data_IF_905958061383
#
_entry.id   IF_905958061383
#
_cell.length_a   1.000
_cell.length_b   1.000
_cell.length_c   1.000
_cell.angle_alpha   90.00
_cell.angle_beta   90.00
_cell.angle_gamma   90.00
#
_symmetry.space_group_name_H-M   'P 1'
#
loop_
_entity.id
_entity.type
_entity.pdbx_description
1 polymer ?
#
# COMPACT_ATOMS: atom_id res chain seq x y z
N UNK A 1 -62.34 18.94 -27.76
CA UNK A 1 -61.47 17.90 -27.08
C UNK A 1 -60.36 17.98 -27.29
N UNK A 2 -59.59 19.46 -26.82
CA UNK A 2 -57.88 20.01 -27.09
C UNK A 2 -57.11 19.23 -26.50
N UNK A 3 -56.29 18.20 -26.97
CA UNK A 3 -55.00 17.59 -26.36
C UNK A 3 -54.24 18.03 -26.11
N UNK A 4 -53.73 17.86 -24.93
CA UNK A 4 -53.14 18.67 -23.95
C UNK A 4 -51.04 18.32 -24.84
N UNK A 5 -50.64 18.90 -25.51
CA UNK A 5 -49.46 19.09 -26.79
C UNK A 5 -48.18 19.35 -25.59
N UNK A 6 -48.95 20.18 -24.53
CA UNK A 6 -47.54 20.71 -23.24
C UNK A 6 -46.82 19.20 -22.75
N UNK A 7 -48.37 17.94 -22.38
CA UNK A 7 -47.85 16.99 -21.54
C UNK A 7 -47.17 15.77 -22.22
N UNK A 8 -47.08 16.01 -23.76
CA UNK A 8 -46.44 14.54 -24.45
C UNK A 8 -44.94 15.67 -24.75
N UNK A 9 -44.50 16.94 -25.04
CA UNK A 9 -43.65 17.29 -24.84
C UNK A 9 -42.49 17.15 -23.57
N UNK A 10 -43.24 17.04 -22.37
CA UNK A 10 -42.27 16.62 -21.36
C UNK A 10 -41.63 15.49 -21.16
N UNK A 11 -42.81 14.48 -21.31
CA UNK A 11 -42.16 12.89 -21.42
C UNK A 11 -41.26 13.14 -22.19
N UNK A 12 -41.43 13.63 -23.47
CA UNK A 12 -40.43 13.49 -24.66
C UNK A 12 -39.04 13.99 -23.88
N UNK A 13 -39.03 15.32 -23.08
CA UNK A 13 -37.56 16.10 -22.52
C UNK A 13 -36.94 14.98 -21.68
N UNK A 14 -37.88 14.30 -20.69
CA UNK A 14 -37.59 13.43 -19.63
C UNK A 14 -37.01 12.26 -20.51
N UNK A 15 -37.52 11.56 -21.10
CA UNK A 15 -37.00 10.56 -22.19
C UNK A 15 -35.71 11.15 -22.68
N UNK A 16 -35.55 12.25 -23.65
CA UNK A 16 -33.84 12.43 -24.24
C UNK A 16 -33.04 12.46 -23.04
N UNK A 17 -33.16 13.37 -21.96
CA UNK A 17 -32.70 13.56 -21.51
C UNK A 17 -31.95 12.07 -20.61
N UNK A 18 -33.14 11.28 -19.82
CA UNK A 18 -32.59 9.64 -19.84
C UNK A 18 -31.50 9.05 -20.41
N UNK A 19 -31.94 9.04 -21.63
CA UNK A 19 -30.81 8.29 -22.61
C UNK A 19 -30.13 8.66 -23.27
N UNK A 20 -29.44 10.31 -23.02
CA UNK A 20 -28.10 11.19 -22.69
C UNK A 20 -27.56 10.58 -21.63
N UNK A 21 -28.15 10.77 -20.48
CA UNK A 21 -27.31 9.91 -19.24
C UNK A 21 -27.03 8.66 -19.21
N UNK A 22 -28.05 7.99 -19.75
CA UNK A 22 -27.26 6.53 -19.98
C UNK A 22 -25.94 6.00 -20.75
N UNK A 23 -26.15 7.08 -21.95
CA UNK A 23 -24.84 7.27 -22.86
C UNK A 23 -24.00 8.10 -22.25
N UNK A 24 -23.57 8.00 -21.39
CA UNK A 24 -22.78 9.53 -21.08
C UNK A 24 -22.11 8.52 -19.69
N UNK A 25 -22.90 7.23 -19.25
CA UNK A 25 -21.92 6.23 -18.31
C UNK A 25 -21.16 5.50 -19.02
N UNK A 26 -19.77 6.11 -19.23
CA UNK A 26 -18.98 4.89 -19.23
C UNK A 26 -19.04 3.69 -18.36
N UNK A 27 -19.41 1.75 -19.10
CA UNK A 27 -19.46 1.41 -18.06
C UNK A 27 -17.96 1.20 -17.47
N UNK A 28 -18.07 1.28 -16.16
CA UNK A 28 -16.95 0.83 -15.25
C UNK A 28 -16.97 -1.10 -15.11
N UNK A 29 -15.68 -1.05 -16.12
CA UNK A 29 -15.05 -2.17 -16.96
C UNK A 29 -14.66 -2.55 -15.24
N UNK A 30 -14.96 -3.64 -14.28
CA UNK A 30 -14.11 -3.99 -13.32
C UNK A 30 -13.03 -4.31 -13.71
N UNK A 31 -11.86 -3.71 -13.99
CA UNK A 31 -10.34 -4.01 -14.03
C UNK A 31 -10.23 -5.54 -13.48
N UNK A 32 -9.96 -6.76 -13.63
CA UNK A 32 -9.58 -7.69 -12.80
C UNK A 32 -8.12 -7.40 -12.30
N UNK A 33 -8.59 -7.20 -10.83
CA UNK A 33 -7.21 -6.87 -10.16
C UNK A 33 -6.67 -8.51 -9.63
N UNK A 34 -5.81 -8.87 -10.11
CA UNK A 34 -5.13 -9.85 -9.53
C UNK A 34 -4.34 -9.50 -8.22
N UNK A 35 -5.54 -9.77 -7.38
CA UNK A 35 -5.49 -9.58 -5.87
C UNK A 35 -5.34 -10.91 -4.67
N UNK A 36 -3.73 -11.30 -4.82
CA UNK A 36 -4.35 -13.24 -4.14
C UNK A 36 -3.27 -12.88 -3.29
N UNK A 37 -4.00 -12.71 -1.19
CA UNK A 37 -3.63 -12.39 -0.59
C UNK A 37 -2.63 -13.55 0.37
N UNK A 38 -1.41 -13.43 -0.23
CA UNK A 38 -0.25 -14.76 -0.48
C UNK A 38 0.39 -14.30 0.65
N UNK A 39 0.61 -15.65 1.76
CA UNK A 39 1.41 -15.54 2.84
C UNK A 39 3.06 -15.53 2.08
N UNK A 40 3.70 -14.99 2.56
CA UNK A 40 5.17 -14.59 1.47
C UNK A 40 6.35 -15.32 2.81
N UNK A 41 5.94 -14.95 4.44
CA UNK A 41 6.97 -15.47 5.02
C UNK A 41 6.67 -15.30 6.66
N UNK A 42 7.35 -16.38 7.51
CA UNK A 42 6.89 -16.04 8.97
C UNK A 42 8.12 -16.61 9.97
N UNK A 43 7.87 -15.81 11.10
CA UNK A 43 8.94 -16.06 11.94
C UNK A 43 8.22 -15.91 13.04
N UNK A 44 8.67 -17.00 14.21
CA UNK A 44 8.57 -17.28 15.57
C UNK A 44 9.47 -16.65 16.43
N UNK A 45 9.42 -16.42 17.45
CA UNK A 45 10.76 -16.18 18.92
C UNK A 45 10.42 -17.70 19.24
N UNK A 46 11.63 -18.04 19.38
CA UNK A 46 11.69 -18.81 20.48
C UNK A 46 11.80 -18.81 22.09
N UNK A 47 11.74 -17.68 22.26
CA UNK A 47 11.74 -17.38 23.71
C UNK A 47 10.06 -17.42 24.01
N UNK A 48 10.20 -17.80 25.39
CA UNK A 48 8.38 -17.93 25.79
C UNK A 48 8.24 -16.75 26.77
N UNK A 49 6.69 -16.43 27.11
CA UNK A 49 6.19 -15.64 28.04
C UNK A 49 6.88 -16.01 29.53
N UNK A 50 7.02 -15.23 30.36
CA UNK A 50 7.24 -15.96 31.67
C UNK A 50 6.39 -16.72 32.52
N UNK A 51 4.64 -15.99 31.97
CA UNK A 51 3.69 -16.78 32.63
C UNK A 51 2.90 -16.86 31.51
N UNK A 52 2.42 -17.48 30.30
CA UNK A 52 2.14 -18.03 29.16
C UNK A 52 0.25 -17.97 29.03
N UNK A 53 -0.29 -17.56 30.33
CA UNK A 53 -2.08 -17.60 30.56
C UNK A 53 -1.82 -16.43 30.33
N UNK A 54 -1.16 -15.38 31.20
CA UNK A 54 -1.39 -13.97 30.91
C UNK A 54 -0.74 -13.32 29.59
N UNK A 55 0.35 -14.02 29.10
CA UNK A 55 0.93 -13.80 27.83
C UNK A 55 -0.10 -14.00 26.86
N UNK A 56 -0.98 -15.04 26.78
CA UNK A 56 -2.45 -14.90 25.64
C UNK A 56 -3.11 -14.18 25.70
N UNK A 57 -3.37 -13.85 27.06
CA UNK A 57 -5.02 -12.83 27.52
C UNK A 57 -4.11 -11.25 27.35
N UNK A 58 -2.61 -11.04 27.52
CA UNK A 58 -2.08 -9.93 26.94
C UNK A 58 -2.36 -9.54 25.46
N UNK A 59 -1.86 -10.63 24.98
CA UNK A 59 -1.75 -10.96 22.61
C UNK A 59 -3.20 -10.94 22.74
N UNK A 60 -4.19 -11.63 22.76
CA UNK A 60 -5.38 -11.46 22.77
C UNK A 60 -6.26 -9.82 22.86
N UNK A 61 -5.93 -9.52 23.85
CA UNK A 61 -6.26 -7.83 24.16
C UNK A 61 -5.76 -6.76 22.79
N UNK A 62 -4.29 -7.42 22.85
CA UNK A 62 -3.65 -6.32 21.36
C UNK A 62 -4.08 -6.46 20.72
N UNK A 63 -3.85 -7.99 20.41
CA UNK A 63 -4.60 -8.30 18.66
C UNK A 63 -6.07 -7.46 18.36
N UNK A 64 -7.23 -7.58 19.64
CA UNK A 64 -8.40 -6.83 19.45
C UNK A 64 -8.40 -5.15 19.22
N UNK A 65 -7.55 -4.62 19.99
CA UNK A 65 -7.27 -3.22 19.64
C UNK A 65 -7.42 -2.92 18.32
N UNK A 66 -5.71 -3.98 17.28
CA UNK A 66 -5.24 -3.57 16.76
C UNK A 66 -6.39 -3.19 15.50
N UNK A 67 -7.00 -4.85 15.72
CA UNK A 67 -8.18 -4.87 14.69
C UNK A 67 -9.64 -3.78 15.05
N UNK A 68 -9.93 -3.28 15.87
CA UNK A 68 -10.70 -2.02 15.86
C UNK A 68 -9.68 -0.40 15.61
N UNK A 69 -8.51 -0.73 15.59
CA UNK A 69 -7.86 0.80 14.62
C UNK A 69 -8.06 0.85 13.97
N UNK A 70 -7.98 -0.73 12.93
CA UNK A 70 -7.90 -1.01 11.33
C UNK A 70 -9.74 -0.52 11.24
N UNK A 71 -10.54 -0.98 12.12
CA UNK A 71 -11.64 -0.71 11.31
C UNK A 71 -12.29 0.53 11.22
N UNK A 72 -11.22 1.74 11.41
CA UNK A 72 -11.36 3.23 11.65
C UNK A 72 -11.10 3.63 10.18
N UNK A 73 -12.22 4.53 8.82
CA UNK A 73 -11.70 4.84 7.85
C UNK A 73 -10.37 5.17 7.53
N UNK A 74 -9.66 4.86 6.51
CA UNK A 74 -8.32 5.22 6.31
C UNK A 74 -7.01 4.96 7.27
N UNK A 75 -7.20 3.97 7.99
CA UNK A 75 -5.70 3.84 8.86
C UNK A 75 -5.46 2.39 8.10
N UNK A 76 -4.18 2.53 8.14
CA UNK A 76 -3.51 1.06 7.60
C UNK A 76 -2.31 0.28 8.42
N UNK A 77 -2.26 1.35 9.14
CA UNK A 77 -1.21 1.55 9.77
C UNK A 77 -1.32 1.73 11.48
N UNK A 78 -1.31 0.86 12.51
CA UNK A 78 -1.59 0.69 13.54
C UNK A 78 -0.62 0.20 14.71
N UNK A 79 -0.21 0.77 15.57
CA UNK A 79 -0.20 -0.15 16.65
C UNK A 79 -1.05 0.01 18.30
N UNK A 80 -0.48 -1.46 18.94
CA UNK A 80 -1.41 -1.49 20.26
C UNK A 80 -0.06 -2.09 21.44
N UNK A 81 -0.67 -1.95 22.57
CA UNK A 81 0.81 -2.60 23.41
C UNK A 81 -0.15 -2.73 24.88
N UNK A 82 -0.14 -4.26 25.50
CA UNK A 82 -0.88 -4.72 26.74
C UNK A 82 0.38 -4.41 27.49
N UNK A 83 0.14 -4.26 28.83
CA UNK A 83 1.31 -4.95 29.85
C UNK A 83 0.08 -5.13 31.16
N UNK A 84 0.12 -6.37 31.49
CA UNK A 84 -0.43 -6.49 32.58
C UNK A 84 0.18 -8.01 33.31
N UNK A 85 0.16 -7.87 34.44
CA UNK A 85 1.06 -8.76 35.23
C UNK A 85 2.41 -9.41 35.03
N UNK A 86 3.15 -7.84 34.40
CA UNK A 86 4.43 -8.30 33.86
C UNK A 86 5.06 -8.88 32.72
N UNK A 87 3.95 -9.53 31.87
CA UNK A 87 4.00 -9.56 30.47
C UNK A 87 3.01 -8.37 29.92
N UNK A 88 3.89 -8.35 28.84
CA UNK A 88 4.00 -7.26 27.63
C UNK A 88 3.94 -7.21 26.52
N UNK A 89 2.90 -7.13 25.68
CA UNK A 89 2.97 -7.62 23.99
C UNK A 89 2.85 -5.62 23.85
N UNK A 90 3.24 -6.14 22.73
CA UNK A 90 3.65 -4.59 21.92
C UNK A 90 3.68 -5.34 20.82
N UNK A 91 2.60 -4.34 19.66
CA UNK A 91 1.74 -5.00 18.55
C UNK A 91 1.86 -4.09 17.47
N UNK A 92 1.60 -4.30 16.11
CA UNK A 92 1.91 -3.56 14.81
C UNK A 92 0.85 -4.44 13.78
N UNK A 93 0.11 -3.53 13.35
CA UNK A 93 -0.41 -4.55 11.42
C UNK A 93 -0.30 -3.17 11.07
N UNK A 94 0.16 -3.58 9.80
CA UNK A 94 0.55 -2.60 7.88
C UNK A 94 -0.26 -3.34 7.10
N UNK A 95 -1.14 -2.97 7.10
CA UNK A 95 -2.07 -3.08 5.46
C UNK A 95 -1.22 -2.23 4.34
N UNK A 96 -1.77 -2.46 2.83
CA UNK A 96 -1.07 -1.98 2.22
C UNK A 96 -2.32 -1.23 2.30
N UNK A 97 -1.84 0.52 1.68
CA UNK A 97 -2.77 1.40 1.42
C UNK A 97 -3.50 1.34 0.47
N UNK A 98 -3.40 0.80 -0.34
CA UNK A 98 -4.19 1.20 -1.36
C UNK A 98 -5.57 -0.34 -1.72
N UNK A 99 -5.99 -0.84 -0.29
CA UNK A 99 -6.73 -1.36 0.36
C UNK A 99 -7.86 -0.92 0.62
N UNK A 100 -9.17 -1.06 0.29
CA UNK A 100 -10.26 -0.87 1.56
C UNK A 100 -9.97 -1.65 2.80
N UNK A 101 -10.74 -0.98 3.76
CA UNK A 101 -11.26 -1.18 5.26
C UNK A 101 -11.37 -2.77 5.24
N UNK A 102 -12.05 -3.28 4.26
CA UNK A 102 -12.47 -4.76 4.27
C UNK A 102 -11.27 -5.95 3.80
N UNK A 103 -10.84 -5.40 2.64
CA UNK A 103 -9.50 -6.40 2.22
C UNK A 103 -8.50 -6.17 3.88
N UNK A 104 -8.14 -4.85 4.52
CA UNK A 104 -7.30 -4.73 5.21
C UNK A 104 -7.26 -5.75 6.65
N UNK A 105 -8.95 -5.60 6.70
CA UNK A 105 -9.14 -6.67 7.71
C UNK A 105 -9.26 -7.73 7.67
N UNK A 106 -10.12 -8.16 6.07
CA UNK A 106 -9.54 -9.92 6.05
C UNK A 106 -8.24 -10.49 6.26
N UNK A 107 -7.15 -9.49 5.52
CA UNK A 107 -6.16 -9.93 5.65
C UNK A 107 -5.11 -9.66 7.17
N UNK A 108 -5.66 -9.05 7.54
CA UNK A 108 -5.31 -9.25 9.45
C UNK A 108 -5.87 -10.00 10.23
N UNK A 109 -7.29 -10.64 9.71
CA UNK A 109 -7.39 -12.01 10.21
C UNK A 109 -6.81 -13.06 9.72
N UNK A 110 -6.43 -13.08 8.44
CA UNK A 110 -5.60 -13.97 8.12
C UNK A 110 -4.66 -14.44 8.74
N UNK A 111 -3.55 -13.09 9.04
CA UNK A 111 -2.58 -13.01 9.67
C UNK A 111 -2.61 -13.78 11.07
N UNK A 112 -3.29 -13.11 12.05
CA UNK A 112 -3.98 -13.44 13.05
C UNK A 112 -4.52 -15.44 13.05
N UNK A 113 -4.62 -15.85 12.33
CA UNK A 113 -5.33 -17.01 12.28
C UNK A 113 -3.95 -17.55 11.73
N UNK A 114 -3.23 -17.53 11.03
CA UNK A 114 -1.35 -18.24 10.87
C UNK A 114 -0.77 -17.76 11.95
N UNK A 115 -0.67 -17.20 12.57
CA UNK A 115 -0.09 -17.08 13.97
C UNK A 115 0.00 -18.03 14.68
N UNK A 116 -0.87 -18.38 14.97
CA UNK A 116 -1.50 -19.64 15.81
C UNK A 116 -0.24 -20.41 16.52
N UNK A 117 0.15 -20.46 14.78
CA UNK A 117 1.74 -21.74 14.54
C UNK A 117 2.69 -21.69 15.63
N UNK A 118 2.77 -20.42 16.03
CA UNK A 118 3.75 -19.66 16.77
C UNK A 118 3.25 -20.28 18.31
N UNK A 119 2.32 -21.31 18.65
CA UNK A 119 1.36 -21.35 20.13
C UNK A 119 2.26 -20.71 21.12
N UNK A 120 3.36 -20.72 21.74
CA UNK A 120 3.84 -19.65 23.52
C UNK A 120 5.20 -18.98 23.00
N UNK A 121 5.29 -18.82 21.51
CA UNK A 121 6.32 -17.78 21.46
C UNK A 121 6.32 -16.37 22.20
N UNK A 122 7.00 -15.81 22.43
CA UNK A 122 6.82 -14.50 23.15
C UNK A 122 6.54 -13.10 21.39
N UNK A 123 6.81 -13.51 20.65
CA UNK A 123 7.15 -13.15 19.21
C UNK A 123 6.56 -14.01 17.95
N UNK A 124 6.29 -12.83 17.12
CA UNK A 124 6.03 -13.29 15.89
C UNK A 124 5.58 -12.11 14.75
N UNK A 125 5.90 -12.65 13.69
CA UNK A 125 5.72 -11.61 12.47
C UNK A 125 5.61 -12.61 11.28
N UNK A 126 4.17 -12.21 10.24
CA UNK A 126 3.74 -12.95 9.33
C UNK A 126 3.85 -11.46 8.06
N UNK A 127 4.05 -11.50 7.10
CA UNK A 127 4.57 -10.80 5.65
C UNK A 127 2.99 -11.64 4.97
N UNK A 128 2.19 -11.12 4.45
CA UNK A 128 1.26 -11.22 3.38
C UNK A 128 1.22 -10.03 2.30
N UNK A 129 0.99 -10.57 1.03
CA UNK A 129 1.09 -9.77 0.03
C UNK A 129 0.12 -8.00 0.24
N UNK A 130 -1.07 -8.42 1.39
CA UNK A 130 -1.98 -6.96 1.24
C UNK A 130 -1.86 -7.10 3.10
N UNK A 131 -1.20 -7.44 3.67
CA UNK A 131 -0.28 -7.17 5.14
C UNK A 131 0.89 -7.41 5.77
N UNK A 132 1.27 -6.65 6.95
CA UNK A 132 1.94 -7.63 7.73
C UNK A 132 1.95 -7.52 9.45
N UNK A 133 1.84 -8.80 10.07
CA UNK A 133 1.29 -8.33 11.43
C UNK A 133 2.51 -9.01 12.10
N UNK A 134 2.70 -8.24 12.90
CA UNK A 134 4.04 -8.09 13.90
C UNK A 134 3.77 -8.73 15.58
N UNK A 135 4.22 -9.02 16.77
CA UNK A 135 4.08 -9.01 17.42
C UNK A 135 5.53 -9.07 18.53
N UNK A 136 5.49 -8.71 19.53
CA UNK A 136 6.72 -9.05 20.62
C UNK A 136 6.38 -8.46 22.11
N UNK A 137 7.24 -9.15 22.79
CA UNK A 137 7.77 -8.71 24.41
C UNK A 137 8.40 -7.88 24.53
N UNK A 138 9.02 -6.74 23.69
CA UNK A 138 9.86 -5.75 23.81
C UNK A 138 9.45 -4.99 22.60
N UNK A 139 9.19 -3.63 22.99
CA UNK A 139 9.02 -2.07 22.18
C UNK A 139 9.95 -2.81 20.87
N UNK A 140 9.38 -2.35 19.75
CA UNK A 140 10.33 -2.98 18.42
C UNK A 140 9.68 -1.43 17.61
N UNK A 141 8.73 -0.47 18.24
CA UNK A 141 8.28 0.53 17.25
C UNK A 141 9.23 1.33 16.24
N UNK A 142 10.57 1.12 16.98
CA UNK A 142 11.56 1.92 16.48
C UNK A 142 12.56 0.68 16.12
N UNK A 143 12.61 -0.18 16.29
CA UNK A 143 13.87 -0.93 15.62
C UNK A 143 13.87 -0.73 14.28
N UNK A 144 15.62 -0.26 14.06
CA UNK A 144 16.08 0.17 12.70
C UNK A 144 15.42 -0.80 11.75
N UNK A 145 14.45 -0.95 10.42
CA UNK A 145 14.37 -1.45 9.92
C UNK A 145 15.06 -2.59 9.56
N UNK A 146 14.85 -3.91 9.92
CA UNK A 146 15.82 -4.61 10.35
C UNK A 146 16.11 -4.70 8.85
N UNK A 147 17.55 -4.80 7.59
CA UNK A 147 18.30 -4.82 6.93
C UNK A 147 18.05 -6.25 6.83
N UNK A 148 18.03 -7.74 7.57
CA UNK A 148 18.38 -8.77 7.41
C UNK A 148 16.96 -9.27 7.29
N UNK A 149 15.82 -8.54 7.32
CA UNK A 149 14.72 -9.21 6.89
C UNK A 149 13.66 -9.11 5.86
N UNK A 150 14.75 -8.53 5.03
CA UNK A 150 14.20 -8.08 3.63
C UNK A 150 14.30 -9.14 2.39
N UNK A 151 12.54 -9.05 2.14
CA UNK A 151 12.32 -10.17 0.96
C UNK A 151 12.00 -9.36 -0.40
N UNK A 152 12.46 -10.06 -1.70
CA UNK A 152 12.18 -9.65 -3.00
C UNK A 152 11.72 -10.57 -3.29
N UNK A 153 10.36 -10.22 -4.79
CA UNK A 153 9.95 -11.60 -5.49
C UNK A 153 9.54 -11.28 -6.50
N UNK A 154 10.46 -11.45 -7.52
CA UNK A 154 10.62 -11.13 -9.32
C UNK A 154 9.45 -12.33 -9.83
N UNK A 155 8.69 -11.16 -10.85
CA UNK A 155 7.93 -12.20 -11.40
C UNK A 155 8.60 -13.00 -12.49
N UNK A 156 8.05 -13.76 -12.74
CA UNK A 156 8.58 -15.35 -13.71
C UNK A 156 8.05 -14.95 -15.23
N UNK A 157 7.59 -13.63 -15.77
CA UNK A 157 7.44 -13.43 -17.07
C UNK A 157 8.14 -12.57 -17.39
N UNK A 158 9.09 -12.40 -18.55
CA UNK A 158 9.91 -11.25 -18.88
C UNK A 158 8.95 -10.54 -19.99
N UNK A 159 9.31 -8.99 -19.76
CA UNK A 159 8.21 -8.28 -20.63
C UNK A 159 9.21 -8.45 -22.35
N UNK A 160 7.65 -7.80 -23.03
CA UNK A 160 7.81 -7.99 -24.57
C UNK A 160 8.86 -7.26 -25.15
N UNK A 161 8.74 -5.83 -24.33
CA UNK A 161 10.08 -5.01 -24.19
C UNK A 161 10.92 -4.64 -23.20
N UNK A 162 11.87 -5.34 -23.23
CA UNK A 162 12.80 -5.37 -22.11
C UNK A 162 13.14 -4.41 -21.63
N UNK A 163 13.89 -3.29 -22.71
CA UNK A 163 14.74 -2.41 -22.65
C UNK A 163 13.97 -1.29 -22.24
N UNK A 164 12.90 -1.03 -22.48
CA UNK A 164 11.76 0.35 -22.38
C UNK A 164 11.23 0.38 -21.33
N UNK A 165 10.86 -1.44 -20.77
CA UNK A 165 10.00 -1.85 -19.73
C UNK A 165 11.19 -1.48 -18.72
N UNK A 166 11.97 -1.93 -18.81
CA UNK A 166 13.67 -1.53 -17.65
C UNK A 166 13.95 -0.54 -17.22
N UNK A 167 13.70 0.47 -18.33
CA UNK A 167 13.85 1.98 -18.15
C UNK A 167 12.84 2.86 -17.31
N UNK A 168 11.47 2.52 -17.83
CA UNK A 168 10.32 2.49 -17.56
C UNK A 168 10.22 2.51 -16.23
N UNK A 169 9.69 1.03 -15.64
CA UNK A 169 10.00 0.82 -13.96
C UNK A 169 11.45 1.43 -13.01
N UNK A 170 12.37 1.05 -13.80
CA UNK A 170 13.17 1.96 -12.83
C UNK A 170 13.29 3.36 -12.64
N UNK A 171 12.95 3.94 -13.63
CA UNK A 171 12.42 5.16 -13.23
C UNK A 171 11.63 5.76 -12.37
N UNK A 172 10.19 5.02 -12.59
CA UNK A 172 9.19 5.29 -11.99
C UNK A 172 9.68 4.53 -10.31
N UNK A 173 9.98 3.83 -10.00
CA UNK A 173 10.38 3.21 -8.79
C UNK A 173 11.76 3.90 -8.60
N UNK A 174 12.32 4.88 -9.23
CA UNK A 174 13.21 5.69 -8.48
C UNK A 174 12.44 7.19 -7.89
N UNK A 175 11.60 7.38 -8.49
CA UNK A 175 10.39 8.49 -8.38
C UNK A 175 10.05 8.25 -7.66
N UNK A 176 9.22 6.93 -7.19
CA UNK A 176 8.41 6.68 -6.22
C UNK A 176 9.52 6.55 -4.32
N UNK A 177 10.72 5.80 -4.38
CA UNK A 177 11.70 6.45 -3.66
C UNK A 177 11.83 7.94 -3.24
N UNK A 178 12.04 8.63 -4.20
CA UNK A 178 12.03 9.69 -3.79
C UNK A 178 10.96 10.85 -3.03
N UNK A 179 9.42 10.56 -3.77
CA UNK A 179 8.56 11.24 -3.49
C UNK A 179 7.84 10.84 -2.17
N UNK A 180 7.92 9.24 -2.22
CA UNK A 180 7.15 8.74 -0.88
C UNK A 180 7.49 9.39 0.41
N UNK A 181 8.70 9.54 0.76
CA UNK A 181 9.29 9.94 2.31
C UNK A 181 8.84 11.67 2.59
N UNK A 182 8.51 12.16 1.46
CA UNK A 182 8.10 13.70 1.42
C UNK A 182 6.17 13.87 1.83
N UNK A 183 5.48 13.10 1.37
CA UNK A 183 4.68 12.32 1.48
C UNK A 183 3.76 12.57 2.86
N UNK A 184 2.71 13.22 2.97
CA UNK A 184 2.38 12.83 4.27
C UNK A 184 2.07 12.26 4.48
N UNK A 185 1.47 10.88 3.94
CA UNK A 185 0.62 9.72 4.09
C UNK A 185 1.79 8.64 3.77
N UNK A 186 3.03 9.15 3.37
CA UNK A 186 4.22 7.62 3.33
C UNK A 186 3.97 6.79 1.97
N UNK A 187 2.81 6.96 1.76
CA UNK A 187 2.51 6.27 0.56
C UNK A 187 2.29 6.93 -0.78
N UNK A 188 2.26 6.10 -2.23
CA UNK A 188 1.90 6.87 -3.42
C UNK A 188 1.94 5.67 -3.83
N UNK A 189 0.78 5.96 -4.97
CA UNK A 189 0.44 4.81 -6.00
C UNK A 189 0.63 5.72 -7.49
N UNK A 190 1.41 5.11 -8.40
CA UNK A 190 1.34 6.01 -9.70
C UNK A 190 1.85 4.85 -10.96
N UNK A 191 1.72 5.49 -12.19
CA UNK A 191 2.12 4.99 -13.34
C UNK A 191 2.77 5.10 -14.51
N UNK A 192 3.26 4.48 -14.83
CA UNK A 192 3.88 5.36 -16.31
C UNK A 192 4.07 4.39 -17.68
N UNK A 193 3.43 5.05 -18.48
CA UNK A 193 3.47 4.08 -20.07
C UNK A 193 4.70 4.12 -20.74
N UNK A 194 4.70 2.71 -21.03
CA UNK A 194 5.64 2.12 -21.56
C UNK A 194 6.58 2.88 -23.08
N UNK A 195 7.08 3.54 -23.14
CA UNK A 195 7.76 4.45 -24.38
C UNK A 195 7.98 3.43 -25.84
N UNK A 196 6.91 3.99 -26.84
CA UNK A 196 6.55 3.04 -27.89
C UNK A 196 5.64 1.84 -27.84
N UNK A 197 4.75 1.97 -26.61
CA UNK A 197 4.46 0.72 -26.65
C UNK A 197 2.66 1.59 -26.41
N UNK A 198 1.47 0.53 -25.73
CA UNK A 198 0.46 1.02 -25.32
C UNK A 198 0.41 -0.12 -23.63
N UNK A 199 1.40 -0.40 -23.40
CA UNK A 199 1.80 -1.45 -22.10
C UNK A 199 2.00 0.19 -20.76
N UNK A 200 1.79 -0.62 -20.00
CA UNK A 200 1.66 0.77 -18.47
C UNK A 200 2.17 0.14 -17.37
N UNK A 201 3.48 0.44 -16.48
CA UNK A 201 4.00 0.36 -15.47
C UNK A 201 3.21 0.76 -14.46
N UNK A 202 2.34 -0.09 -13.50
CA UNK A 202 1.87 0.11 -12.14
C UNK A 202 2.91 0.11 -11.15
N UNK A 203 3.20 1.16 -10.44
CA UNK A 203 3.94 1.06 -9.09
C UNK A 203 3.26 1.64 -7.78
N UNK A 204 3.70 1.24 -6.74
CA UNK A 204 3.31 1.30 -5.60
C UNK A 204 4.87 2.07 -4.64
N UNK A 205 4.60 2.41 -3.41
CA UNK A 205 5.63 2.63 -2.74
C UNK A 205 4.90 3.36 -1.21
N UNK A 206 5.60 2.46 0.00
CA UNK A 206 4.33 2.39 1.33
C UNK A 206 5.42 2.26 2.42
N UNK A 207 5.59 3.58 3.19
CA UNK A 207 6.47 3.34 4.69
C UNK A 207 5.45 3.29 5.63
N UNK A 208 5.76 2.70 6.87
CA UNK A 208 5.13 2.62 8.22
C UNK A 208 4.98 3.72 8.64
N UNK A 209 3.82 4.72 9.66
CA UNK A 209 3.93 5.64 9.77
C UNK A 209 4.58 6.25 10.98
N UNK A 210 4.99 5.35 11.69
CA UNK A 210 6.05 5.70 12.78
C UNK A 210 7.75 5.97 12.58
N UNK A 211 8.11 6.42 11.23
CA UNK A 211 9.54 6.62 11.36
C UNK A 211 9.46 7.84 10.48
N UNK A 212 10.77 8.20 10.52
CA UNK A 212 11.23 9.80 10.41
C UNK A 212 11.54 9.74 8.25
N UNK A 213 11.38 10.62 7.88
CA UNK A 213 11.69 10.94 6.07
C UNK A 213 12.69 10.35 6.02
N UNK A 214 13.77 10.13 6.63
CA UNK A 214 14.87 9.70 6.32
C UNK A 214 15.09 8.25 6.55
N UNK A 215 14.82 7.30 7.84
CA UNK A 215 14.13 5.98 7.77
C UNK A 215 13.63 5.76 6.46
N UNK A 216 12.58 5.99 6.09
CA UNK A 216 11.58 6.01 4.91
C UNK A 216 12.26 5.90 3.40
N UNK A 217 13.31 7.28 3.49
CA UNK A 217 14.29 7.20 2.26
C UNK A 217 14.90 5.93 1.85
N UNK A 218 15.62 5.55 2.96
CA UNK A 218 16.93 4.61 3.37
C UNK A 218 15.75 3.38 3.48
N UNK A 219 14.88 2.82 3.80
CA UNK A 219 13.76 2.27 3.65
C UNK A 219 13.73 1.91 1.96
N UNK A 220 13.01 2.63 1.38
CA UNK A 220 12.75 2.50 -0.15
C UNK A 220 13.47 2.16 -0.31
N UNK A 221 15.69 3.06 -0.65
CA UNK A 221 16.26 2.63 -1.02
C UNK A 221 16.96 1.30 -1.18
N UNK A 222 16.77 0.51 -0.22
CA UNK A 222 17.04 -0.86 -0.02
C UNK A 222 16.42 -1.56 -1.44
N UNK A 223 15.01 -1.40 -1.45
CA UNK A 223 13.68 -1.93 -1.55
C UNK A 223 13.99 -1.90 -3.15
N UNK A 224 14.34 -0.29 -3.77
CA UNK A 224 14.22 -0.27 -5.36
C UNK A 224 15.83 -0.70 -5.99
N UNK A 225 16.70 -1.08 -5.00
CA UNK A 225 17.82 -1.93 -5.75
C UNK A 225 17.53 -3.02 -5.72
N UNK A 226 16.56 -3.68 -4.90
CA UNK A 226 16.57 -5.28 -4.81
C UNK A 226 15.64 -5.27 -6.18
N UNK A 227 14.56 -4.28 -6.12
CA UNK A 227 13.54 -4.32 -7.55
C UNK A 227 14.09 -4.33 -8.72
N UNK A 228 15.52 -3.23 -8.74
CA UNK A 228 16.52 -3.16 -9.98
C UNK A 228 17.17 -4.68 -10.66
N UNK A 229 17.35 -5.30 -9.86
CA UNK A 229 17.43 -6.74 -9.92
C UNK A 229 16.32 -7.45 -10.73
N UNK A 230 14.92 -7.66 -10.05
CA UNK A 230 13.90 -8.23 -10.62
C UNK A 230 13.90 -8.03 -12.38
N UNK A 231 14.51 -6.69 -12.76
CA UNK A 231 14.11 -6.07 -14.15
C UNK A 231 14.73 -6.87 -15.32
N UNK A 232 14.56 -7.43 -16.23
CA UNK A 232 13.21 -6.77 -16.69
C UNK A 232 11.90 -7.96 -16.80
N UNK A 233 11.74 -8.08 -15.50
CA UNK A 233 10.46 -9.23 -15.06
C UNK A 233 9.22 -8.22 -15.11
N UNK A 234 7.98 -8.33 -15.90
CA UNK A 234 6.88 -7.67 -16.08
C UNK A 234 6.19 -7.06 -14.61
N UNK A 235 6.84 -7.79 -13.29
CA UNK A 235 6.28 -7.57 -12.04
C UNK A 235 7.40 -7.89 -10.85
N UNK A 236 7.62 -6.84 -9.90
CA UNK A 236 8.08 -7.14 -8.73
C UNK A 236 7.78 -6.73 -7.29
N UNK A 237 7.95 -7.48 -6.20
CA UNK A 237 7.61 -6.85 -4.75
C UNK A 237 8.78 -6.89 -4.17
N UNK A 238 8.69 -5.95 -3.37
CA UNK A 238 9.87 -5.94 -2.05
C UNK A 238 9.35 -5.26 -0.49
N UNK A 239 9.68 -5.95 0.30
CA UNK A 239 8.75 -6.03 1.75
C UNK A 239 9.75 -6.63 2.82
N UNK A 240 9.26 -5.35 4.04
CA UNK A 240 9.98 -5.69 5.10
C UNK A 240 9.34 -5.32 5.87
N UNK A 241 9.61 -4.60 7.48
CA UNK A 241 8.79 -4.69 8.44
C UNK A 241 8.69 -2.83 8.68
N UNK A 242 9.04 -2.37 7.93
CA UNK A 242 8.76 -0.68 7.79
C UNK A 242 8.20 -0.14 6.29
N UNK A 243 8.40 -0.71 5.28
CA UNK A 243 8.72 -0.50 4.02
C UNK A 243 8.38 -1.53 2.97
N UNK A 244 7.75 -0.91 1.84
CA UNK A 244 7.13 -1.49 0.78
C UNK A 244 7.05 -1.21 -0.53
N UNK A 245 7.47 -2.02 -1.60
CA UNK A 245 7.65 -1.12 -3.16
C UNK A 245 6.70 -2.55 -4.02
N UNK A 246 6.52 -2.30 -4.93
CA UNK A 246 5.35 -3.26 -6.07
C UNK A 246 5.85 -2.60 -7.21
N UNK A 247 6.34 -3.20 -8.11
CA UNK A 247 5.46 -2.70 -10.00
C UNK A 247 4.90 -4.02 -10.71
N UNK A 248 4.37 -3.73 -11.69
CA UNK A 248 3.51 -5.13 -12.50
C UNK A 248 3.00 -4.21 -13.97
N UNK A 249 3.11 -4.70 -14.81
CA UNK A 249 2.58 -4.04 -15.69
C UNK A 249 1.18 -4.76 -16.03
N UNK A 250 0.48 -5.37 -14.39
CA UNK A 250 -1.31 -5.89 -14.64
C UNK A 250 -1.55 -4.76 -13.44
N UNK A 251 -2.16 -4.12 -13.52
CA UNK A 251 -3.12 -3.14 -12.62
C UNK A 251 -3.32 -3.92 -11.42
N UNK A 252 -3.15 -3.19 -10.08
CA UNK A 252 -3.57 -3.50 -8.94
C UNK A 252 -3.92 -2.71 -7.80
N UNK A 253 -4.35 -1.60 -8.46
CA UNK A 253 -5.07 -0.61 -7.67
C UNK A 253 -5.51 0.28 -8.84
N UNK A 254 -7.29 0.78 -8.10
CA UNK A 254 -8.10 1.64 -9.28
C UNK A 254 -7.35 3.10 -9.65
N UNK A 255 -7.31 3.65 -10.50
CA UNK A 255 -7.08 4.45 -11.37
C UNK A 255 -7.31 5.88 -10.31
N UNK A 256 -8.10 5.94 -10.29
CA UNK A 256 -8.64 6.75 -8.44
C UNK A 256 -7.85 6.90 -7.34
N UNK A 257 -6.79 6.06 -7.25
CA UNK A 257 -5.74 6.28 -5.91
C UNK A 257 -4.56 6.66 -7.03
N UNK A 258 -4.21 6.98 -7.93
CA UNK A 258 -3.40 7.61 -8.30
C UNK A 258 -2.87 8.62 -7.51
N UNK A 259 -1.51 8.90 -6.96
CA UNK A 259 -0.65 10.49 -6.74
C UNK A 259 0.06 11.00 -7.53
N UNK A 260 -0.18 12.18 -7.95
CA UNK A 260 0.55 12.97 -8.57
C UNK A 260 1.66 13.17 -7.41
N UNK A 261 3.31 12.44 -7.77
CA UNK A 261 4.14 13.10 -7.38
C UNK A 261 5.02 14.34 -7.85
N UNK A 262 4.79 14.76 -8.49
CA UNK A 262 5.51 15.71 -9.51
C UNK A 262 6.05 16.83 -8.33
N UNK A 263 4.96 17.85 -7.51
CA UNK A 263 5.35 18.59 -6.44
C UNK A 263 6.86 18.12 -5.64
N UNK A 264 7.03 16.39 -5.19
CA UNK A 264 7.18 15.71 -4.48
C UNK A 264 8.86 15.36 -5.08
N UNK A 265 8.88 15.86 -6.28
CA UNK A 265 10.40 15.19 -6.96
C UNK A 265 11.00 16.42 -6.54
N UNK A 266 10.69 17.58 -6.79
CA UNK A 266 11.85 19.08 -6.93
C UNK A 266 12.29 18.92 -5.96
N UNK A 267 13.49 19.67 -5.56
CA UNK A 267 13.91 19.24 -4.42
C UNK A 267 14.08 20.95 -3.81
N UNK A 268 13.56 21.43 -3.21
CA UNK A 268 13.65 22.68 -2.07
C UNK A 268 14.19 24.06 -3.21
N UNK A 269 13.71 23.80 -4.41
CA UNK A 269 14.32 25.40 -5.52
C UNK A 269 12.86 26.44 -5.13
N UNK A 270 12.39 27.29 -4.58
CA UNK A 270 12.32 28.15 -4.14
C UNK A 270 11.72 28.52 -5.06
N UNK A 271 10.81 28.47 -5.75
CA UNK A 271 10.43 29.26 -7.02
C UNK A 271 9.93 30.50 -6.78
N UNK A 272 11.46 31.30 -7.06
CA UNK A 272 11.29 32.59 -7.45
C UNK A 272 10.44 33.14 -8.14
N UNK A 273 9.30 33.48 -8.05
CA UNK A 273 8.46 34.13 -8.86
C UNK A 273 8.97 35.26 -9.03
N UNK A 274 9.94 35.16 -10.43
CA UNK A 274 9.87 36.47 -10.73
C UNK A 274 8.57 37.32 -11.42
N UNK A 275 8.19 38.21 -10.61
CA UNK A 275 7.37 39.17 -10.75
C UNK A 275 7.95 39.70 -11.86
N UNK A 276 8.04 39.78 -12.98
CA UNK A 276 8.83 41.10 -14.15
C UNK A 276 6.94 41.73 -13.93
N UNK A 277 7.47 42.71 -12.99
CA UNK A 277 6.53 43.97 -13.40
C UNK A 277 7.00 44.64 -14.34
N UNK A 278 5.55 44.42 -15.32
CA UNK A 278 5.94 45.68 -16.49
C UNK A 278 4.86 46.85 -15.54
N UNK A 279 5.86 47.71 -15.31
CA UNK A 279 5.51 49.32 -15.28
C UNK A 279 6.81 49.98 -15.26
N UNK A 280 6.58 50.30 -17.17
CA UNK A 280 6.40 51.98 -17.34
C UNK A 280 7.20 51.65 -19.33
#
# INVERSE_FOLDING_TARGET
>A
MKLNTKWWSWWWMVSVVAVLFISMSQPVTSQKIDRNNTMIRWYCSYYRGMNGQVFLENLNTTLSSLRKQLSRVNNYHVVSKTVINGESVYGQALCRAHLSTAECLSCFDSAVSYLKVCGMGNGAHVFYDDCDLRYENKNFYNDAIMKTSTIAICGNTTSSHPKEQKKTASGLLSDLRTAVPRIPSYFAASTRQITGTNETVYAIAQCGRNISQSMCADCLKIRFGLLDNCLPSTSGKAIDDGCFMRYSEIPFFQANQTTDITSFLTHGTTVILLQVLFLL
#
